data_IF_616279202119
#
_entry.id   IF_616279202119
#
_cell.length_a   1.000
_cell.length_b   1.000
_cell.length_c   1.000
_cell.angle_alpha   90.00
_cell.angle_beta   90.00
_cell.angle_gamma   90.00
#
_symmetry.space_group_name_H-M   'P 1'
#
loop_
_entity.id
_entity.type
_entity.pdbx_description
1 polymer ?
#
# COMPACT_ATOMS: atom_id res chain seq x y z
N UNK A 1 6.65 1.28 7.47
CA UNK A 1 4.98 1.51 8.49
C UNK A 1 5.48 2.19 9.70
N UNK A 2 4.42 3.03 10.20
CA UNK A 2 4.51 3.14 11.73
C UNK A 2 3.54 3.12 12.06
N UNK A 3 3.63 2.45 13.57
CA UNK A 3 2.21 2.07 13.95
C UNK A 3 2.31 2.70 15.36
N UNK A 4 1.14 3.09 15.66
CA UNK A 4 0.90 3.40 17.47
C UNK A 4 -0.21 2.77 17.45
N UNK A 5 -0.37 2.73 19.14
CA UNK A 5 -1.99 2.65 19.85
C UNK A 5 -2.27 3.80 20.79
N UNK A 6 -1.58 4.95 21.16
CA UNK A 6 -1.77 5.94 21.70
C UNK A 6 -1.48 7.56 21.40
N UNK A 7 -0.48 7.85 20.23
CA UNK A 7 0.39 8.46 19.55
C UNK A 7 1.40 9.05 20.40
N UNK A 8 2.09 8.38 21.28
CA UNK A 8 3.22 8.60 21.84
C UNK A 8 3.90 7.73 21.56
N UNK A 9 3.87 6.27 21.78
CA UNK A 9 4.96 5.70 21.47
C UNK A 9 4.63 4.97 19.74
N UNK A 10 6.13 5.14 19.22
CA UNK A 10 5.59 4.78 18.05
C UNK A 10 6.89 3.69 17.37
N UNK A 11 6.25 2.35 16.93
CA UNK A 11 7.04 1.42 16.28
C UNK A 11 6.99 1.33 14.93
N UNK A 12 8.56 1.66 14.34
CA UNK A 12 8.55 1.85 12.78
C UNK A 12 9.48 0.56 12.19
N UNK A 13 8.68 0.44 11.11
CA UNK A 13 9.58 -1.35 10.40
C UNK A 13 9.21 -0.95 8.92
N UNK A 14 10.26 -1.80 8.14
CA UNK A 14 10.57 -1.40 6.79
C UNK A 14 9.15 -2.36 5.95
N UNK A 15 8.76 -1.99 4.99
CA UNK A 15 8.01 -2.88 4.09
C UNK A 15 9.01 -3.76 3.33
N UNK A 16 8.79 -4.94 2.62
CA UNK A 16 9.61 -5.99 2.02
C UNK A 16 8.77 -6.40 0.76
N UNK A 17 9.36 -6.46 -0.50
CA UNK A 17 8.75 -7.08 -1.57
C UNK A 17 9.00 -6.15 -2.62
N UNK A 18 8.68 -6.63 -3.70
CA UNK A 18 8.76 -5.67 -4.83
C UNK A 18 7.05 -4.81 -4.68
N UNK A 19 6.25 -4.95 -4.18
CA UNK A 19 5.40 -4.01 -3.97
C UNK A 19 5.81 -2.79 -2.75
N UNK A 20 6.86 -2.55 -2.23
CA UNK A 20 7.64 -1.38 -1.96
C UNK A 20 8.20 -1.19 -2.16
N UNK A 21 8.78 -1.27 -3.23
CA UNK A 21 8.94 -0.12 -4.01
C UNK A 21 8.53 1.01 -4.05
N UNK A 22 8.79 2.38 -4.16
CA UNK A 22 8.42 3.60 -4.13
C UNK A 22 8.11 4.23 -3.28
N UNK A 23 7.03 5.30 -2.82
CA UNK A 23 6.26 5.96 -1.97
C UNK A 23 5.00 5.96 -2.87
N UNK A 24 4.04 5.59 -1.56
CA UNK A 24 2.35 6.06 -1.44
C UNK A 24 1.99 4.27 -1.38
N UNK A 25 1.82 4.26 -0.35
CA UNK A 25 1.25 3.12 0.27
C UNK A 25 -0.23 3.33 1.30
N UNK A 26 -1.50 2.98 0.75
CA UNK A 26 -2.21 3.52 1.69
C UNK A 26 -3.13 2.05 2.17
N UNK A 27 -2.77 1.69 3.37
CA UNK A 27 -3.55 0.18 4.01
C UNK A 27 -4.99 0.60 4.20
N UNK A 28 -5.63 -0.58 3.72
CA UNK A 28 -7.36 -0.27 4.05
C UNK A 28 -7.82 -0.35 5.99
N UNK A 29 -8.48 0.38 6.42
CA UNK A 29 -9.06 -0.67 7.73
C UNK A 29 -9.06 -1.52 7.95
N UNK A 30 -9.17 -2.55 7.30
CA UNK A 30 -9.80 -4.09 7.79
C UNK A 30 -9.18 -4.96 6.96
N UNK A 31 -9.13 -6.33 7.03
CA UNK A 31 -8.70 -7.58 6.16
C UNK A 31 -9.68 -8.24 5.58
N UNK A 32 -9.82 -7.50 4.16
CA UNK A 32 -10.54 -8.21 3.08
C UNK A 32 -9.97 -9.50 2.63
N UNK A 33 -11.37 -10.53 2.87
CA UNK A 33 -11.68 -11.85 2.75
C UNK A 33 -10.64 -12.33 3.82
N UNK A 34 -10.27 -11.88 4.81
CA UNK A 34 -9.02 -12.80 5.95
C UNK A 34 -7.56 -12.01 5.47
N UNK A 35 -7.75 -11.20 4.39
CA UNK A 35 -6.21 -10.39 4.18
C UNK A 35 -5.58 -9.51 4.06
N UNK A 36 -4.61 -8.52 4.64
CA UNK A 36 -4.53 -7.43 4.35
C UNK A 36 -4.42 -6.67 3.12
N UNK A 37 -4.61 -5.47 2.84
CA UNK A 37 -4.85 -5.03 1.64
C UNK A 37 -4.19 -3.69 1.37
N UNK A 38 -3.78 -3.02 0.48
CA UNK A 38 -3.14 -1.87 0.52
C UNK A 38 -3.79 -1.52 -1.16
N UNK A 39 -3.83 0.06 -1.04
CA UNK A 39 -3.68 0.90 -2.54
C UNK A 39 -2.12 1.44 -2.46
N UNK A 40 -1.44 1.29 -3.35
CA UNK A 40 -0.01 1.92 -4.18
C UNK A 40 -0.18 2.60 -5.31
N UNK A 41 1.14 3.65 -5.55
CA UNK A 41 1.69 4.31 -6.50
C UNK A 41 2.86 3.40 -7.03
N UNK A 42 3.06 2.22 -7.49
CA UNK A 42 4.48 1.61 -7.45
C UNK A 42 5.07 2.33 -8.77
N UNK A 43 4.63 2.93 -9.50
CA UNK A 43 5.05 3.30 -10.81
C UNK A 43 5.01 4.35 -10.80
N UNK A 44 4.65 5.36 -9.46
CA UNK A 44 4.24 6.65 -9.93
C UNK A 44 3.01 7.46 -10.70
N UNK A 45 2.48 6.59 -11.39
CA UNK A 45 0.94 6.65 -12.27
C UNK A 45 0.08 6.29 -12.36
N UNK A 46 0.07 4.77 -11.68
CA UNK A 46 -0.92 3.93 -11.40
C UNK A 46 -1.63 3.40 -10.65
N UNK A 47 -2.87 2.88 -10.18
CA UNK A 47 -3.05 2.75 -8.67
C UNK A 47 -2.74 1.24 -8.96
N UNK A 48 -2.47 0.75 -8.03
CA UNK A 48 -2.63 -1.24 -7.58
C UNK A 48 -2.92 -1.37 -6.31
N UNK A 49 -3.30 -2.48 -6.08
CA UNK A 49 -3.70 -3.49 -5.23
C UNK A 49 -3.34 -4.22 -5.29
N UNK A 50 -2.61 -4.61 -3.81
CA UNK A 50 -2.22 -6.18 -3.08
C UNK A 50 -2.48 -6.29 -1.75
N UNK A 51 -2.82 -7.63 -1.88
CA UNK A 51 -3.23 -8.42 -0.72
C UNK A 51 -1.80 -9.20 -0.11
N UNK A 52 -2.18 -9.42 1.57
CA UNK A 52 -1.22 -9.76 1.47
C UNK A 52 -1.08 -11.05 3.39
N UNK A 53 -0.84 -11.85 3.42
CA UNK A 53 -1.48 -12.67 4.79
C UNK A 53 -0.10 -12.31 6.09
N UNK A 54 0.72 -10.97 5.81
CA UNK A 54 1.82 -10.35 6.21
C UNK A 54 1.78 -9.14 6.23
N UNK A 55 1.34 -7.76 7.10
CA UNK A 55 1.31 -6.70 6.80
C UNK A 55 2.83 -5.53 6.24
N UNK A 56 3.50 -6.50 6.49
CA UNK A 56 5.25 -5.96 6.59
C UNK A 56 6.09 -6.88 4.95
N UNK A 57 5.14 -7.77 4.56
CA UNK A 57 5.28 -8.25 3.40
C UNK A 57 4.50 -7.85 1.98
N UNK A 58 4.86 -6.96 0.98
CA UNK A 58 4.13 -6.56 0.15
C UNK A 58 4.39 -7.25 -1.68
N UNK A 59 3.59 -7.69 -2.09
CA UNK A 59 4.47 -8.48 -3.58
C UNK A 59 3.26 -8.25 -4.46
N UNK A 60 3.41 -8.82 -5.95
CA UNK A 60 2.70 -8.74 -6.77
C UNK A 60 1.45 -7.45 -7.09
N UNK A 61 2.08 -6.62 -7.07
CA UNK A 61 0.94 -5.76 -7.46
C UNK A 61 -0.20 -5.40 -9.02
N UNK A 62 -0.75 -5.55 -8.39
CA UNK A 62 -2.26 -5.47 -9.37
C UNK A 62 -2.69 -4.35 -9.82
N UNK A 63 -2.58 -3.85 -11.19
CA UNK A 63 -3.19 -2.85 -11.78
C UNK A 63 -4.73 -2.45 -11.52
N UNK A 64 -4.88 -1.63 -10.61
CA UNK A 64 -6.31 -1.38 -10.19
C UNK A 64 -7.13 -0.60 -10.89
N UNK A 65 -6.29 0.69 -11.31
CA UNK A 65 -6.62 2.22 -12.12
C UNK A 65 -5.58 2.67 -12.91
N UNK A 66 -5.62 2.93 -14.13
CA UNK A 66 -5.20 4.04 -14.59
C UNK A 66 -5.67 5.52 -14.31
N UNK A 67 -4.68 6.45 -14.95
CA UNK A 67 -5.45 7.39 -15.16
C UNK A 67 -6.28 7.72 -16.60
N UNK A 68 -7.30 8.15 -16.62
CA UNK A 68 -8.37 8.52 -17.33
C UNK A 68 -8.26 10.08 -18.41
N UNK A 69 -7.71 10.92 -17.16
CA UNK A 69 -8.10 11.90 -17.54
C UNK A 69 -7.57 13.02 -16.76
N UNK A 70 -6.81 14.09 -17.59
CA UNK A 70 -5.50 15.27 -17.33
C UNK A 70 -4.90 15.19 -16.29
N UNK A 71 -5.99 15.56 -15.41
CA UNK A 71 -6.00 16.12 -14.07
C UNK A 71 -5.81 14.92 -13.03
N UNK A 72 -5.32 13.63 -13.60
CA UNK A 72 -5.34 12.98 -12.13
C UNK A 72 -3.88 12.88 -12.32
N UNK A 73 -3.18 13.15 -13.11
CA UNK A 73 -1.34 13.31 -13.08
C UNK A 73 -0.59 14.27 -12.81
N UNK A 74 -1.20 15.60 -12.16
CA UNK A 74 -1.05 16.82 -12.15
C UNK A 74 -1.11 17.39 -10.69
#
# INVERSE_FOLDING_TARGET
MIETEDFIHFKISSFIGEGSENKGIALFPEKINGKYAVISRNDNENLFIMFSDNILYWENPKLLKTPTFYWELF
#
